data_IF_853233290253
#
_entry.id   IF_853233290253
#
_cell.length_a   1.000
_cell.length_b   1.000
_cell.length_c   1.000
_cell.angle_alpha   90.00
_cell.angle_beta   90.00
_cell.angle_gamma   90.00
#
_symmetry.space_group_name_H-M   'P 1'
#
loop_
_entity.id
_entity.type
_entity.pdbx_description
1 polymer ?
#
# COMPACT_ATOMS: atom_id res chain seq x y z
N UNK A 1 1.86 -11.46 29.68
CA UNK A 1 0.59 -11.11 30.58
C UNK A 1 -0.78 -12.20 30.40
N UNK A 2 -1.07 -12.28 31.65
CA UNK A 2 -2.23 -13.33 31.50
C UNK A 2 -4.13 -12.54 31.15
N UNK A 3 -5.01 -12.89 30.81
CA UNK A 3 -6.55 -11.97 30.88
C UNK A 3 -6.18 -11.07 31.74
N UNK A 4 -6.23 -11.90 33.33
CA UNK A 4 -6.63 -10.60 34.28
C UNK A 4 -5.43 -9.55 34.95
N UNK A 5 -4.43 -9.73 34.32
CA UNK A 5 -3.74 -8.80 34.26
C UNK A 5 -3.42 -7.58 33.08
N UNK A 6 -3.82 -7.70 31.69
CA UNK A 6 -4.79 -7.23 30.46
C UNK A 6 -6.03 -6.15 30.49
N UNK A 7 -7.00 -6.55 31.63
CA UNK A 7 -8.30 -5.97 32.14
C UNK A 7 -7.83 -5.14 32.93
N UNK A 8 -6.47 -5.31 33.68
CA UNK A 8 -6.33 -4.28 34.81
C UNK A 8 -5.42 -2.99 34.05
N UNK A 9 -4.37 -3.56 33.64
CA UNK A 9 -3.66 -2.62 32.81
C UNK A 9 -4.37 -1.54 31.84
N UNK A 10 -5.37 -2.20 31.02
CA UNK A 10 -6.42 -1.67 30.30
C UNK A 10 -7.19 -0.45 31.06
N UNK A 11 -7.96 -1.33 32.25
CA UNK A 11 -8.74 0.13 33.22
C UNK A 11 -7.85 0.73 34.02
N UNK A 12 -6.42 0.53 33.87
CA UNK A 12 -5.34 1.61 34.77
C UNK A 12 -5.11 2.74 33.90
N UNK A 13 -4.90 2.11 32.37
CA UNK A 13 -4.57 3.27 31.53
C UNK A 13 -6.19 4.90 30.96
N UNK A 14 -7.54 4.10 31.39
CA UNK A 14 -8.18 4.82 31.95
C UNK A 14 -9.26 5.64 32.50
N UNK A 15 -7.95 5.26 33.52
CA UNK A 15 -8.22 5.70 35.54
C UNK A 15 -9.48 5.23 35.78
N UNK A 16 -9.85 4.45 35.59
CA UNK A 16 -10.93 3.56 36.15
C UNK A 16 -10.73 2.85 37.07
N UNK A 17 -11.91 3.16 38.03
CA UNK A 17 -11.73 2.31 39.41
C UNK A 17 -12.61 0.57 38.66
N UNK A 18 -12.24 -0.39 39.41
CA UNK A 18 -13.24 -1.74 39.49
C UNK A 18 -14.75 -1.73 39.60
N UNK A 19 -15.22 -0.37 40.31
CA UNK A 19 -16.73 -0.21 40.96
C UNK A 19 -17.12 0.46 39.65
N UNK A 20 -16.13 0.99 38.81
CA UNK A 20 -16.71 2.42 37.38
C UNK A 20 -16.79 0.94 36.33
N UNK A 21 -16.02 0.09 36.18
CA UNK A 21 -15.83 -0.69 35.43
C UNK A 21 -16.88 -1.69 35.18
N UNK A 22 -16.72 -2.20 36.83
CA UNK A 22 -18.22 -2.99 36.94
C UNK A 22 -19.59 -2.67 36.71
N UNK A 23 -20.10 -1.37 36.92
CA UNK A 23 -21.28 -1.01 36.75
C UNK A 23 -21.17 -0.95 35.19
N UNK A 24 -20.14 -0.07 34.28
CA UNK A 24 -20.16 -0.53 32.75
C UNK A 24 -20.75 -1.41 32.01
N UNK A 25 -19.54 -3.07 32.93
CA UNK A 25 -19.87 -3.93 31.88
C UNK A 25 -21.58 -4.55 32.95
N UNK A 26 -21.91 -3.82 33.57
CA UNK A 26 -23.28 -4.86 34.04
C UNK A 26 -23.24 -5.90 35.49
N UNK A 27 -21.92 -5.83 36.12
CA UNK A 27 -21.29 -6.60 37.19
C UNK A 27 -20.83 -5.71 38.10
N UNK A 28 -20.09 -6.66 39.00
CA UNK A 28 -19.79 -6.34 40.10
C UNK A 28 -18.42 -5.92 40.59
N UNK A 29 -18.16 -4.83 41.58
CA UNK A 29 -16.36 -4.73 41.63
C UNK A 29 -15.63 -5.94 41.91
N UNK A 30 -16.46 -6.83 42.46
CA UNK A 30 -15.64 -7.67 43.28
C UNK A 30 -15.73 -8.74 42.32
N UNK A 31 -16.35 -8.87 40.77
CA UNK A 31 -16.21 -9.90 40.19
C UNK A 31 -15.21 -9.02 39.17
N UNK A 32 -14.98 -7.90 39.06
CA UNK A 32 -14.07 -7.41 38.38
C UNK A 32 -12.63 -7.74 39.10
N UNK A 33 -12.33 -7.74 40.49
CA UNK A 33 -11.50 -7.89 41.08
C UNK A 33 -10.64 -9.45 41.20
N UNK A 34 -11.99 -10.58 41.11
CA UNK A 34 -11.61 -12.22 40.77
C UNK A 34 -11.17 -11.65 39.62
N UNK A 35 -11.75 -11.21 38.14
CA UNK A 35 -10.86 -11.35 37.41
C UNK A 35 -9.51 -10.95 37.06
N UNK A 36 -9.31 -9.79 37.83
CA UNK A 36 -8.02 -8.90 37.03
C UNK A 36 -7.10 -9.89 38.22
N UNK A 37 -7.39 -10.22 39.41
CA UNK A 37 -6.50 -11.71 40.00
C UNK A 37 -6.45 -12.69 39.74
N UNK A 38 -6.74 -13.24 38.64
CA UNK A 38 -6.82 -14.02 38.22
C UNK A 38 -7.47 -15.37 39.18
N UNK A 39 -8.87 -14.70 40.04
CA UNK A 39 -9.39 -16.34 41.14
C UNK A 39 -10.60 -16.78 40.16
N UNK A 40 -10.47 -15.98 39.12
CA UNK A 40 -11.54 -16.83 38.10
C UNK A 40 -10.90 -16.21 36.59
N UNK A 41 -10.21 -17.45 36.41
CA UNK A 41 -9.89 -17.56 34.35
C UNK A 41 -10.50 -17.77 33.67
N UNK A 42 -11.56 -18.57 33.74
CA UNK A 42 -12.69 -18.89 32.56
C UNK A 42 -13.77 -17.65 32.59
N UNK A 43 -13.28 -16.81 31.81
CA UNK A 43 -15.05 -15.25 31.75
C UNK A 43 -15.09 -15.49 30.68
N UNK A 44 -17.13 -16.01 30.63
CA UNK A 44 -17.41 -15.86 29.28
C UNK A 44 -17.10 -14.58 28.38
N UNK A 45 -17.45 -15.47 27.40
CA UNK A 45 -17.04 -14.45 25.53
C UNK A 45 -18.44 -13.40 25.80
N UNK A 46 -19.33 -13.24 26.29
CA UNK A 46 -20.47 -11.96 26.39
C UNK A 46 -19.53 -11.22 26.84
N UNK A 47 -19.27 -11.85 28.60
CA UNK A 47 -18.70 -10.96 29.45
C UNK A 47 -17.29 -9.92 28.87
N UNK A 48 -16.30 -11.15 28.34
CA UNK A 48 -14.68 -10.88 27.73
C UNK A 48 -15.38 -9.39 27.19
N UNK A 49 -16.43 -9.48 26.18
CA UNK A 49 -16.41 -8.08 25.22
C UNK A 49 -17.58 -6.98 25.77
N UNK A 50 -17.97 -7.41 26.72
CA UNK A 50 -18.85 -6.02 27.42
C UNK A 50 -17.61 -5.23 28.20
N UNK A 51 -16.47 -6.13 28.37
CA UNK A 51 -15.39 -5.72 29.60
C UNK A 51 -14.42 -4.58 28.50
N UNK A 52 -14.02 -5.69 26.99
CA UNK A 52 -13.92 -4.64 26.01
C UNK A 52 -14.01 -3.90 25.90
N UNK A 53 -15.43 -3.71 25.21
CA UNK A 53 -16.50 -2.77 24.99
C UNK A 53 -15.85 -1.45 25.82
N UNK A 54 -16.07 -1.59 26.93
CA UNK A 54 -15.95 -0.76 28.82
C UNK A 54 -14.83 -0.16 28.42
N UNK A 55 -13.73 -0.44 28.21
CA UNK A 55 -12.37 -0.45 28.12
C UNK A 55 -11.83 0.60 26.76
N UNK A 56 -12.78 0.15 25.90
CA UNK A 56 -12.13 0.42 24.32
C UNK A 56 -11.31 -0.40 23.64
N UNK A 57 -10.92 -1.60 24.17
CA UNK A 57 -10.30 -1.89 23.38
C UNK A 57 -10.60 -3.55 22.71
N UNK A 58 -9.99 -4.27 21.82
CA UNK A 58 -10.83 -5.73 21.23
C UNK A 58 -10.59 -6.51 22.15
N UNK A 59 -11.44 -7.75 21.62
CA UNK A 59 -11.81 -9.05 22.87
C UNK A 59 -10.39 -9.37 22.34
N UNK A 60 -9.98 -9.57 21.39
CA UNK A 60 -8.57 -10.00 21.03
C UNK A 60 -7.48 -9.87 21.98
N UNK A 61 -7.30 -8.16 21.93
CA UNK A 61 -6.25 -7.47 23.48
C UNK A 61 -6.31 -8.37 24.34
N UNK A 62 -7.67 -8.28 25.13
CA UNK A 62 -7.67 -8.94 26.43
C UNK A 62 -7.44 -10.73 26.55
N UNK A 63 -7.63 -11.32 25.47
CA UNK A 63 -7.22 -12.56 25.45
C UNK A 63 -5.76 -12.63 24.71
N UNK A 64 -4.98 -11.62 24.45
CA UNK A 64 -3.57 -11.59 24.27
C UNK A 64 -3.35 -12.48 23.05
N UNK A 65 -4.55 -12.32 21.84
CA UNK A 65 -4.23 -12.82 20.85
C UNK A 65 -3.47 -11.77 19.58
N UNK A 66 -4.02 -10.30 20.18
CA UNK A 66 -3.08 -9.19 19.42
C UNK A 66 -2.26 -8.09 20.91
N UNK A 67 -0.92 -8.62 20.68
CA UNK A 67 -0.30 -7.72 20.78
C UNK A 67 -0.20 -6.52 20.08
N UNK A 68 -0.22 -5.52 21.51
CA UNK A 68 -0.45 -3.80 20.61
C UNK A 68 1.15 -3.59 19.97
N UNK A 69 0.97 -3.23 19.09
CA UNK A 69 1.99 -3.11 18.13
C UNK A 69 3.35 -1.98 18.72
N UNK A 70 3.51 -2.37 19.68
CA UNK A 70 4.72 -1.00 20.54
C UNK A 70 5.68 -2.02 21.03
N UNK A 71 5.36 -3.38 21.30
CA UNK A 71 6.32 -5.00 22.28
C UNK A 71 6.58 -6.20 20.89
N UNK A 72 6.89 -5.53 19.64
CA UNK A 72 7.08 -6.33 18.81
C UNK A 72 8.81 -6.42 19.34
N UNK A 73 9.39 -8.14 19.15
CA UNK A 73 11.12 -7.82 19.09
C UNK A 73 11.33 -7.12 18.05
N UNK A 74 12.69 -6.26 17.96
CA UNK A 74 13.81 -5.48 17.39
C UNK A 74 13.73 -6.54 15.93
N UNK A 75 13.51 -7.78 16.04
CA UNK A 75 13.23 -8.90 15.40
C UNK A 75 12.19 -9.07 14.20
N UNK A 76 11.29 -9.09 14.72
CA UNK A 76 9.75 -8.75 13.86
C UNK A 76 9.48 -7.48 13.20
N UNK A 77 9.58 -7.86 12.15
CA UNK A 77 8.99 -6.85 11.17
C UNK A 77 7.23 -6.69 10.81
N UNK A 78 6.90 -6.00 11.24
CA UNK A 78 4.90 -5.58 10.63
C UNK A 78 4.89 -5.69 9.41
N UNK A 79 4.19 -6.50 9.18
CA UNK A 79 3.71 -7.12 7.27
C UNK A 79 3.32 -5.32 7.39
N UNK A 80 4.13 -4.70 5.83
CA UNK A 80 3.52 -3.66 5.86
C UNK A 80 2.03 -3.74 5.20
N UNK A 81 1.22 -2.50 5.43
CA UNK A 81 0.12 -2.35 4.87
C UNK A 81 -0.35 -2.55 3.53
N UNK A 82 -0.92 -3.52 2.78
CA UNK A 82 -0.89 -3.69 1.15
C UNK A 82 -2.36 -2.65 0.92
N UNK A 83 -2.65 -2.28 -0.32
CA UNK A 83 -3.16 -1.54 -0.92
C UNK A 83 -3.81 -2.18 -2.43
N UNK A 84 -4.66 -2.50 -3.27
CA UNK A 84 -5.19 -3.01 -4.43
C UNK A 84 -4.86 -1.81 -5.46
N UNK A 85 -4.17 -1.71 -6.39
CA UNK A 85 -3.84 -1.12 -7.67
C UNK A 85 -4.26 -1.61 -8.75
N UNK A 86 -4.60 -1.08 -10.00
CA UNK A 86 -5.09 -1.91 -10.90
C UNK A 86 -3.99 -2.34 -11.83
N UNK A 87 -3.77 -3.37 -12.16
CA UNK A 87 -2.84 -3.33 -13.26
C UNK A 87 -3.06 -3.67 -15.26
N UNK A 88 -2.90 -2.32 -15.58
CA UNK A 88 -3.31 -1.94 -17.02
C UNK A 88 -2.36 -2.26 -18.32
N UNK A 89 -3.50 -3.26 -18.92
CA UNK A 89 -3.07 -3.82 -20.06
C UNK A 89 -2.58 -3.46 -21.23
N UNK A 90 -3.46 -3.42 -22.28
CA UNK A 90 -3.33 -2.13 -23.66
C UNK A 90 -4.16 -1.07 -22.75
N UNK A 91 -4.04 0.09 -23.32
CA UNK A 91 -4.63 1.20 -23.10
C UNK A 91 -5.12 1.98 -24.56
N UNK A 92 -6.78 1.63 -24.65
CA UNK A 92 -7.61 1.87 -25.76
C UNK A 92 -7.02 3.60 -25.94
N UNK A 93 -7.60 3.60 -27.46
CA UNK A 93 -7.22 5.17 -27.69
C UNK A 93 -8.25 5.94 -27.54
N UNK A 94 -8.42 6.93 -26.89
CA UNK A 94 -9.57 7.82 -26.97
C UNK A 94 -10.16 7.60 -24.96
N UNK A 95 -10.21 6.37 -24.33
CA UNK A 95 -10.82 5.73 -23.55
C UNK A 95 -9.67 6.40 -21.97
N UNK A 96 -9.81 7.00 -20.78
CA UNK A 96 -9.36 7.02 -19.62
C UNK A 96 -8.41 5.84 -19.31
N UNK A 97 -7.29 5.87 -19.10
CA UNK A 97 -6.50 4.95 -18.58
C UNK A 97 -6.75 4.11 -17.48
N UNK A 98 -7.46 4.23 -16.78
CA UNK A 98 -8.55 3.53 -15.81
C UNK A 98 -9.81 3.08 -16.29
N UNK A 99 -10.12 2.82 -17.47
CA UNK A 99 -11.44 1.93 -18.16
C UNK A 99 -11.36 0.66 -17.16
N UNK A 100 -12.71 0.50 -17.44
CA UNK A 100 -12.64 -0.96 -16.63
C UNK A 100 -12.00 -2.12 -17.82
N UNK A 101 -12.22 -1.34 -19.34
CA UNK A 101 -11.88 -2.55 -20.38
C UNK A 101 -10.32 -2.01 -20.66
N UNK A 102 -9.24 -1.53 -19.84
CA UNK A 102 -8.23 -1.62 -20.04
C UNK A 102 -7.38 -2.12 -18.68
N UNK A 103 -7.93 -2.68 -17.48
CA UNK A 103 -7.87 -3.13 -16.42
C UNK A 103 -7.74 -4.79 -16.66
N UNK A 104 -6.78 -5.32 -16.65
CA UNK A 104 -6.40 -6.88 -16.62
C UNK A 104 -6.66 -7.45 -15.31
N UNK A 105 -6.19 -6.62 -14.18
CA UNK A 105 -6.02 -7.03 -12.65
C UNK A 105 -6.12 -6.37 -11.84
N UNK A 106 -5.99 -6.89 -10.30
CA UNK A 106 -5.25 -5.83 -9.23
C UNK A 106 -4.58 -6.58 -8.75
N UNK A 107 -3.28 -5.76 -8.31
CA UNK A 107 -2.17 -6.56 -7.71
C UNK A 107 -1.62 -5.81 -6.35
N UNK A 108 -1.86 -6.54 -5.18
CA UNK A 108 -1.30 -5.96 -4.01
C UNK A 108 0.18 -4.76 -4.12
N UNK A 109 -0.01 -4.00 -3.49
CA UNK A 109 1.48 -3.06 -3.64
C UNK A 109 1.45 -2.47 -1.82
N UNK A 110 2.26 -2.18 -1.31
CA UNK A 110 2.47 -2.08 0.07
C UNK A 110 2.25 -0.33 0.00
N UNK A 111 1.65 0.46 0.82
CA UNK A 111 1.36 1.26 0.81
C UNK A 111 1.96 2.90 1.39
N UNK A 112 3.86 2.75 1.38
CA UNK A 112 4.36 3.28 1.36
C UNK A 112 4.75 3.80 -0.45
N UNK A 113 4.47 2.78 -1.15
CA UNK A 113 4.48 2.86 -2.44
C UNK A 113 3.21 4.00 -2.97
N UNK A 114 3.79 4.79 -3.20
CA UNK A 114 2.50 5.76 -4.06
C UNK A 114 3.01 5.95 -5.56
N UNK A 115 1.64 4.77 -5.92
CA UNK A 115 1.49 4.55 -7.26
C UNK A 115 -0.02 4.22 -7.35
N UNK A 116 -0.79 4.66 -8.68
CA UNK A 116 -1.92 4.42 -8.88
C UNK A 116 -2.52 3.44 -9.66
N UNK A 117 -2.10 3.55 -10.23
CA UNK A 117 -1.65 2.09 -11.32
C UNK A 117 -0.49 1.14 -11.21
N UNK A 118 -0.57 0.06 -12.50
CA UNK A 118 0.27 -0.55 -12.80
C UNK A 118 0.72 -1.10 -14.58
N UNK A 119 1.45 -1.13 -15.20
CA UNK A 119 1.94 -1.37 -16.13
C UNK A 119 2.57 -2.73 -16.48
N UNK A 120 2.62 -3.66 -17.41
CA UNK A 120 3.61 -4.77 -17.36
C UNK A 120 4.38 -4.39 -18.43
N UNK A 121 5.32 -4.25 -18.42
CA UNK A 121 7.02 -4.09 -19.02
C UNK A 121 6.78 -4.74 -20.24
N UNK A 122 6.91 -4.65 -21.63
CA UNK A 122 7.45 -5.50 -22.98
C UNK A 122 8.39 -5.26 -23.73
N UNK A 123 9.38 -5.89 -23.79
CA UNK A 123 10.77 -5.99 -24.54
C UNK A 123 11.48 -5.21 -23.73
N UNK A 124 12.70 -5.21 -24.79
CA UNK A 124 14.45 -4.96 -23.67
C UNK A 124 14.61 -3.37 -23.63
N UNK A 125 13.49 -2.25 -24.18
CA UNK A 125 14.22 -0.90 -23.76
C UNK A 125 14.18 -0.52 -23.01
N UNK A 126 14.46 -1.34 -21.50
CA UNK A 126 14.92 -0.47 -19.96
C UNK A 126 15.38 -1.40 -19.43
N UNK A 127 16.35 -2.36 -20.18
CA UNK A 127 17.11 -3.17 -19.01
C UNK A 127 18.15 -2.77 -18.58
N UNK A 128 18.99 -1.30 -18.88
CA UNK A 128 20.32 -0.99 -17.99
C UNK A 128 19.37 -0.11 -16.53
N UNK A 129 18.20 0.17 -16.78
CA UNK A 129 17.87 0.64 -15.88
C UNK A 129 17.10 -0.64 -14.61
N UNK A 130 17.09 -1.93 -15.05
CA UNK A 130 17.05 -2.95 -14.11
C UNK A 130 15.74 -3.21 -14.87
N UNK A 131 14.83 -2.86 -15.43
CA UNK A 131 13.29 -3.08 -15.74
C UNK A 131 13.42 -4.27 -17.07
N UNK A 132 12.91 -5.50 -17.00
CA UNK A 132 13.43 -7.00 -17.80
C UNK A 132 11.46 -6.89 -18.49
N UNK A 133 11.90 -7.74 -19.29
CA UNK A 133 10.48 -8.08 -19.65
C UNK A 133 9.58 -8.94 -19.29
N UNK A 134 8.25 -8.50 -18.89
CA UNK A 134 7.56 -9.23 -18.33
C UNK A 134 7.47 -8.59 -16.66
N UNK A 135 8.28 -7.61 -16.51
CA UNK A 135 8.25 -6.65 -15.12
C UNK A 135 6.83 -6.04 -15.07
N UNK A 136 6.07 -5.95 -13.54
CA UNK A 136 5.02 -5.02 -13.76
C UNK A 136 5.67 -3.91 -12.83
N UNK A 137 5.89 -2.72 -13.38
CA UNK A 137 5.71 -1.65 -13.51
C UNK A 137 5.19 -0.42 -12.77
N UNK A 138 5.00 0.01 -11.53
CA UNK A 138 4.48 0.83 -10.49
C UNK A 138 4.03 2.33 -11.17
N UNK A 139 3.09 2.56 -11.48
CA UNK A 139 3.33 4.36 -11.80
C UNK A 139 2.43 5.10 -11.58
N UNK A 140 2.83 6.33 -10.84
CA UNK A 140 2.27 7.29 -10.22
C UNK A 140 1.52 8.19 -11.48
N UNK A 141 0.38 8.66 -11.27
CA UNK A 141 -0.39 9.22 -12.63
C UNK A 141 -0.28 10.58 -12.40
N UNK A 142 0.60 10.91 -13.40
CA UNK A 142 1.24 12.73 -13.52
C UNK A 142 0.77 12.93 -15.01
N UNK A 143 0.58 14.74 -15.30
CA UNK A 143 1.01 14.99 -16.80
C UNK A 143 2.42 15.41 -16.96
N UNK A 144 3.36 15.72 -16.01
CA UNK A 144 4.88 16.29 -15.99
C UNK A 144 5.70 15.18 -15.11
N UNK A 145 6.46 15.05 -15.86
CA UNK A 145 7.84 14.56 -15.03
C UNK A 145 9.01 15.50 -15.02
N UNK A 146 9.84 15.30 -14.12
CA UNK A 146 11.43 16.17 -14.31
C UNK A 146 12.07 15.52 -15.49
N UNK A 147 13.14 15.73 -16.23
CA UNK A 147 14.36 15.70 -16.89
C UNK A 147 15.02 14.12 -16.30
N UNK A 148 15.60 13.09 -16.78
CA UNK A 148 15.75 11.91 -16.82
C UNK A 148 14.98 11.19 -15.80
N UNK A 149 13.78 11.39 -15.41
CA UNK A 149 12.94 10.14 -15.06
C UNK A 149 12.22 9.45 -15.69
N UNK A 150 12.11 8.42 -15.59
CA UNK A 150 11.45 7.26 -16.17
C UNK A 150 9.68 7.30 -16.02
N UNK A 151 9.17 7.84 -17.56
CA UNK A 151 7.87 8.09 -17.65
C UNK A 151 7.20 7.07 -18.53
N UNK A 152 6.09 6.83 -18.22
CA UNK A 152 5.33 5.99 -18.76
C UNK A 152 4.62 7.25 -19.88
N UNK A 153 4.91 6.79 -21.06
CA UNK A 153 4.51 8.14 -22.13
C UNK A 153 4.07 7.09 -23.48
N UNK A 154 2.91 7.86 -24.33
CA UNK A 154 2.02 7.57 -25.14
C UNK A 154 2.33 8.63 -26.65
N UNK A 155 3.06 8.23 -27.56
CA UNK A 155 3.15 8.97 -28.65
C UNK A 155 2.11 8.22 -29.53
N UNK A 156 1.15 9.55 -30.06
CA UNK A 156 0.10 9.09 -30.67
C UNK A 156 -1.41 8.81 -29.95
N UNK A 157 -1.46 7.34 -30.81
CA UNK A 157 -2.69 6.38 -29.99
C UNK A 157 -1.67 5.13 -29.79
N UNK A 158 -0.70 4.88 -29.97
CA UNK A 158 -0.40 3.65 -29.71
C UNK A 158 -0.06 3.36 -28.14
N UNK A 159 0.31 1.86 -27.52
CA UNK A 159 0.42 1.60 -26.40
C UNK A 159 1.54 2.47 -25.58
N UNK A 160 1.17 2.17 -24.41
CA UNK A 160 2.49 2.91 -23.10
C UNK A 160 3.69 2.06 -23.81
N UNK A 161 4.60 3.33 -23.86
CA UNK A 161 6.15 2.40 -23.25
C UNK A 161 6.74 3.72 -22.50
N UNK A 162 7.62 2.82 -21.44
CA UNK A 162 8.58 3.44 -21.22
C UNK A 162 10.13 3.78 -21.64
N UNK A 163 10.23 5.10 -20.96
CA UNK A 163 11.31 5.89 -21.33
C UNK A 163 11.69 6.69 -20.33
N UNK A 164 13.17 7.53 -20.43
CA UNK A 164 13.52 8.38 -19.64
C UNK A 164 13.00 9.74 -20.50
N UNK A 165 12.93 10.82 -20.10
CA UNK A 165 12.34 11.51 -20.76
C UNK A 165 13.25 12.72 -20.28
N UNK A 166 13.16 13.71 -21.36
CA UNK A 166 14.05 14.83 -21.37
C UNK A 166 13.24 16.21 -22.39
N UNK A 167 12.71 16.60 -21.52
CA UNK A 167 12.72 18.73 -22.36
C UNK A 167 13.20 19.20 -22.13
N UNK A 168 13.92 20.21 -23.27
CA UNK A 168 14.88 21.64 -23.27
C UNK A 168 14.31 22.83 -23.27
N UNK A 169 13.10 22.69 -23.52
CA UNK A 169 12.43 24.22 -23.78
C UNK A 169 11.81 24.18 -24.98
N UNK A 170 12.68 23.64 -26.39
CA UNK A 170 12.20 23.35 -27.52
C UNK A 170 11.93 21.61 -28.22
N UNK A 171 12.38 20.58 -27.42
CA UNK A 171 12.41 19.43 -28.05
C UNK A 171 12.21 18.73 -26.87
N UNK A 172 11.17 17.37 -26.90
CA UNK A 172 11.03 16.26 -25.80
C UNK A 172 12.20 14.96 -26.59
N UNK A 173 12.50 14.06 -25.97
CA UNK A 173 13.86 13.22 -26.09
C UNK A 173 13.43 12.18 -25.19
N UNK A 174 13.08 10.94 -25.86
CA UNK A 174 12.76 9.80 -24.95
C UNK A 174 14.20 8.87 -25.56
N UNK A 175 14.19 8.46 -23.98
CA UNK A 175 15.80 7.90 -25.02
C UNK A 175 15.47 6.48 -23.54
N UNK A 176 15.52 5.23 -24.37
CA UNK A 176 15.90 4.05 -23.98
C UNK A 176 16.99 3.67 -22.95
N UNK A 177 16.75 2.96 -21.56
CA UNK A 177 18.33 2.42 -21.05
C UNK A 177 18.09 1.39 -21.97
N UNK A 178 19.06 1.21 -22.77
CA UNK A 178 19.72 0.30 -23.91
C UNK A 178 19.60 0.88 -24.99
N UNK A 179 21.34 0.95 -25.46
CA UNK A 179 21.78 1.50 -26.69
C UNK A 179 21.44 0.56 -28.15
N UNK A 180 20.68 -0.51 -27.94
CA UNK A 180 19.96 -1.23 -28.97
C UNK A 180 18.75 -0.04 -29.91
N UNK A 181 18.57 0.73 -29.01
CA UNK A 181 17.38 1.63 -29.13
C UNK A 181 17.87 3.22 -29.17
N UNK A 182 17.62 3.91 -30.49
CA UNK A 182 17.94 4.71 -30.50
C UNK A 182 16.98 6.04 -29.73
N UNK A 183 17.69 7.30 -29.17
CA UNK A 183 16.46 8.33 -28.60
C UNK A 183 15.73 8.57 -30.00
N UNK A 184 14.45 8.89 -29.37
CA UNK A 184 13.38 9.18 -30.25
C UNK A 184 13.13 10.76 -29.84
N UNK A 185 13.38 11.61 -30.62
CA UNK A 185 13.40 13.25 -30.94
C UNK A 185 12.04 13.68 -31.44
N UNK A 186 11.36 14.79 -30.75
CA UNK A 186 10.01 15.26 -30.86
C UNK A 186 10.32 16.47 -30.81
N UNK A 187 10.17 17.90 -31.90
CA UNK A 187 10.13 19.22 -31.95
C UNK A 187 9.13 19.54 -32.70
N UNK A 188 8.60 20.76 -32.00
CA UNK A 188 8.10 22.09 -32.87
C UNK A 188 6.44 21.64 -32.48
N UNK A 189 5.80 21.13 -33.56
CA UNK A 189 4.34 20.74 -33.31
C UNK A 189 4.59 19.33 -32.82
N UNK A 190 5.45 18.25 -33.66
CA UNK A 190 5.68 17.22 -33.03
C UNK A 190 5.28 16.57 -31.34
N UNK A 191 5.47 18.05 -30.91
CA UNK A 191 5.90 17.65 -29.33
C UNK A 191 4.24 17.50 -29.05
N UNK A 192 3.35 17.60 -29.31
CA UNK A 192 1.71 17.42 -28.90
C UNK A 192 1.46 16.04 -29.66
N UNK A 193 2.40 14.76 -29.96
CA UNK A 193 2.12 13.85 -30.40
C UNK A 193 2.51 13.09 -28.98
N UNK A 194 3.15 13.81 -28.14
CA UNK A 194 3.82 12.38 -26.69
C UNK A 194 2.66 13.05 -25.46
N UNK A 195 2.20 12.25 -24.74
CA UNK A 195 1.40 12.43 -23.58
C UNK A 195 2.18 11.63 -22.74
N UNK A 196 2.62 12.43 -21.64
CA UNK A 196 3.03 11.79 -20.51
C UNK A 196 2.06 11.03 -19.61
N UNK A 197 1.86 9.97 -19.68
CA UNK A 197 0.41 9.35 -18.55
C UNK A 197 0.60 8.74 -16.94
N UNK A 198 2.48 9.15 -17.04
CA UNK A 198 2.69 8.73 -15.08
C UNK A 198 4.13 8.59 -15.26
N UNK A 199 4.56 8.77 -14.03
CA UNK A 199 6.16 8.63 -13.24
C UNK A 199 6.54 7.08 -12.87
N UNK A 200 6.99 6.31 -13.25
CA UNK A 200 7.31 5.26 -13.00
C UNK A 200 8.37 5.30 -11.46
N UNK A 201 7.49 4.66 -10.22
CA UNK A 201 8.06 4.83 -9.12
C UNK A 201 8.42 3.69 -8.44
N UNK A 202 8.75 2.61 -8.67
CA UNK A 202 9.05 1.33 -8.40
C UNK A 202 8.81 0.18 -9.62
N UNK A 203 9.34 -0.77 -9.90
CA UNK A 203 8.73 -2.02 -10.40
C UNK A 203 9.27 -3.18 -9.51
N UNK A 204 8.52 -4.47 -10.33
CA UNK A 204 8.77 -6.00 -9.17
C UNK A 204 9.36 -6.84 -10.42
N UNK A 205 10.49 -7.63 -10.25
CA UNK A 205 11.09 -8.64 -10.65
C UNK A 205 10.98 -9.94 -10.70
N UNK A 206 10.02 -11.10 -11.11
CA UNK A 206 10.11 -12.20 -10.80
C UNK A 206 11.72 -13.08 -11.46
N UNK A 207 12.31 -13.49 -10.58
CA UNK A 207 13.26 -14.67 -10.77
C UNK A 207 12.73 -15.69 -11.35
N UNK A 208 12.93 -16.15 -12.14
CA UNK A 208 12.48 -17.66 -12.76
C UNK A 208 13.72 -18.97 -12.59
#
# INVERSE_FOLDING_TARGET
MDIGQRIKAARESKRMTQEELGVACGTTKQTIFKYETGIVTNIPLDRLEQIASALSVSPAYLMGWEDTSDNLPDNIFSLPKMKKIPLVGQIACGLPILAEENIEDYIDLPTHIHADYALTCKGESMVNAGIQDGDVVYIRSQQEVENGQIAAVRVDCEDATLKRFYYDGSAVQLVAENPKFPPQVFAGENINRIKVIGLAVAYTHVIH
#
